data_IF_738179416865
#
_entry.id   IF_738179416865
#
_cell.length_a   1.000
_cell.length_b   1.000
_cell.length_c   1.000
_cell.angle_alpha   90.00
_cell.angle_beta   90.00
_cell.angle_gamma   90.00
#
_symmetry.space_group_name_H-M   'P 1'
#
loop_
_entity.id
_entity.type
_entity.pdbx_description
1 polymer ?
#
# COMPACT_ATOMS: atom_id res chain seq x y z
N UNK A 1 -21.46 22.55 -14.03
CA UNK A 1 -21.09 21.63 -14.89
C UNK A 1 -21.20 20.09 -14.09
N UNK A 2 -22.73 19.86 -13.84
CA UNK A 2 -22.62 18.61 -12.95
C UNK A 2 -21.63 17.43 -13.37
N UNK A 3 -21.04 17.00 -12.29
CA UNK A 3 -20.64 15.35 -12.65
C UNK A 3 -21.55 14.45 -13.29
N UNK A 4 -21.65 13.70 -14.10
CA UNK A 4 -22.39 12.75 -14.34
C UNK A 4 -21.89 11.22 -13.16
N UNK A 5 -22.63 10.38 -12.72
CA UNK A 5 -22.30 9.16 -11.98
C UNK A 5 -22.41 8.52 -12.95
N UNK A 6 -21.06 7.94 -13.02
CA UNK A 6 -20.78 6.11 -13.38
C UNK A 6 -22.03 5.07 -13.74
N UNK A 7 -23.26 5.92 -14.26
CA UNK A 7 -23.92 4.45 -14.76
C UNK A 7 -23.90 4.43 -16.42
N UNK A 8 -23.31 3.31 -16.19
CA UNK A 8 -23.27 2.85 -17.70
C UNK A 8 -22.82 1.61 -17.55
N UNK A 9 -24.10 0.92 -16.92
CA UNK A 9 -24.06 -0.56 -17.09
C UNK A 9 -24.23 -1.09 -18.33
N UNK A 10 -23.08 -1.24 -19.01
CA UNK A 10 -22.12 -2.18 -20.10
C UNK A 10 -22.41 -3.54 -19.33
N UNK A 11 -23.28 -4.53 -19.96
CA UNK A 11 -22.80 -6.33 -19.67
C UNK A 11 -21.57 -6.30 -20.27
N UNK A 12 -20.81 -6.99 -19.37
CA UNK A 12 -19.41 -7.33 -20.05
C UNK A 12 -19.51 -9.04 -19.76
N UNK A 13 -19.23 -9.28 -20.56
CA UNK A 13 -19.53 -10.70 -21.01
C UNK A 13 -18.82 -11.71 -19.73
N UNK A 14 -19.29 -12.77 -18.94
CA UNK A 14 -18.77 -13.43 -17.93
C UNK A 14 -17.05 -14.39 -18.26
N UNK A 15 -16.35 -13.76 -18.93
CA UNK A 15 -15.16 -14.29 -19.07
C UNK A 15 -13.87 -12.94 -18.44
N UNK A 16 -13.43 -13.59 -17.00
CA UNK A 16 -12.27 -13.35 -16.30
C UNK A 16 -12.61 -12.02 -15.99
N UNK A 17 -12.78 -11.48 -14.87
CA UNK A 17 -12.11 -10.70 -14.20
C UNK A 17 -10.88 -10.96 -14.16
N UNK A 18 -9.73 -9.98 -14.28
CA UNK A 18 -8.23 -10.00 -13.69
C UNK A 18 -8.65 -10.04 -12.18
N UNK A 19 -8.92 -10.97 -11.64
CA UNK A 19 -8.82 -10.94 -9.84
C UNK A 19 -7.51 -11.14 -9.06
N UNK A 20 -6.60 -10.01 -8.87
CA UNK A 20 -5.46 -10.29 -8.13
C UNK A 20 -5.73 -10.30 -6.58
N UNK A 21 -5.33 -11.17 -6.01
CA UNK A 21 -5.80 -11.71 -4.65
C UNK A 21 -4.58 -10.97 -4.07
N UNK A 22 -3.22 -10.42 -4.48
CA UNK A 22 -2.20 -10.36 -3.80
C UNK A 22 -2.59 -8.90 -2.87
N UNK A 23 -1.80 -8.87 -1.62
CA UNK A 23 -1.86 -7.69 -0.70
C UNK A 23 -0.92 -6.60 -1.15
N UNK A 24 -0.60 -6.71 -2.04
CA UNK A 24 0.92 -5.54 -2.33
C UNK A 24 0.62 -5.24 -3.35
N UNK A 25 0.37 -3.78 -3.46
CA UNK A 25 -0.12 -2.88 -4.67
C UNK A 25 1.06 -1.19 -4.78
N UNK A 26 1.10 -0.56 -5.53
CA UNK A 26 1.86 0.76 -5.65
C UNK A 26 0.87 1.34 -6.84
N UNK A 27 0.56 2.50 -6.36
CA UNK A 27 0.19 3.55 -7.36
C UNK A 27 1.26 3.81 -8.75
N UNK A 28 1.30 3.63 -9.35
CA UNK A 28 1.74 4.13 -10.86
C UNK A 28 1.54 4.99 -11.22
N UNK A 29 2.60 6.03 -11.79
CA UNK A 29 1.78 7.34 -12.36
C UNK A 29 2.20 7.22 -14.21
N UNK A 30 1.49 7.70 -14.25
CA UNK A 30 1.45 7.58 -16.26
C UNK A 30 0.10 7.91 -17.23
N UNK A 31 0.73 9.10 -17.97
CA UNK A 31 -0.86 9.50 -18.45
C UNK A 31 -1.21 8.36 -19.75
N UNK A 32 -0.36 7.33 -19.97
CA UNK A 32 -1.10 6.64 -21.69
C UNK A 32 -1.38 5.02 -20.84
N UNK A 33 -1.40 4.66 -19.41
CA UNK A 33 -1.87 3.72 -18.96
C UNK A 33 -3.39 3.78 -18.82
N UNK A 34 -3.56 2.44 -18.86
CA UNK A 34 -5.11 2.08 -19.10
C UNK A 34 -5.56 1.13 -17.89
N UNK A 35 -6.62 0.68 -17.20
CA UNK A 35 -7.00 0.11 -16.76
C UNK A 35 -7.55 -1.06 -17.06
N UNK A 36 -6.35 -2.48 -16.59
CA UNK A 36 -7.24 -4.10 -17.17
C UNK A 36 -8.36 -3.59 -17.37
N UNK A 37 -9.61 -3.11 -16.56
CA UNK A 37 -11.12 -3.83 -15.94
C UNK A 37 -11.75 -2.81 -16.85
N UNK A 38 -11.93 -1.41 -16.93
CA UNK A 38 -12.09 -1.03 -17.74
C UNK A 38 -11.93 0.05 -18.79
N UNK A 39 -10.54 0.22 -19.10
CA UNK A 39 -9.76 0.00 -20.87
C UNK A 39 -9.63 2.02 -20.23
N UNK A 40 -10.08 2.93 -19.31
CA UNK A 40 -10.10 3.98 -19.38
C UNK A 40 -9.02 4.54 -18.41
N UNK A 41 -8.54 5.94 -18.82
CA UNK A 41 -7.24 6.16 -18.24
C UNK A 41 -8.20 6.95 -16.83
N UNK A 42 -7.18 6.91 -15.85
CA UNK A 42 -7.91 7.28 -14.19
C UNK A 42 -7.97 8.58 -14.34
N UNK A 43 -9.10 9.10 -13.84
CA UNK A 43 -9.36 10.77 -13.47
C UNK A 43 -7.86 11.11 -12.10
N UNK A 44 -7.63 9.92 -11.49
CA UNK A 44 -6.65 10.56 -10.13
C UNK A 44 -5.20 11.06 -11.00
N UNK A 45 -4.98 10.28 -12.87
CA UNK A 45 -3.65 10.49 -13.08
C UNK A 45 -2.88 9.24 -12.43
N UNK A 46 -3.56 8.16 -11.52
CA UNK A 46 -2.56 7.10 -11.46
C UNK A 46 -3.77 5.53 -11.53
N UNK A 47 -2.97 4.57 -11.06
CA UNK A 47 -3.45 3.37 -11.36
C UNK A 47 -2.92 2.29 -10.46
N UNK A 48 -3.83 1.54 -9.40
CA UNK A 48 -2.99 0.65 -8.61
C UNK A 48 -2.25 -0.51 -9.62
N UNK A 49 -0.83 -1.10 -9.52
CA UNK A 49 -0.16 -2.66 -9.94
C UNK A 49 -0.07 -3.69 -8.99
N UNK A 50 -0.07 -4.41 -8.97
CA UNK A 50 0.22 -5.55 -8.10
C UNK A 50 1.76 -5.48 -8.05
N UNK A 51 2.45 -5.11 -7.40
CA UNK A 51 3.92 -5.14 -6.80
C UNK A 51 4.65 -6.52 -6.18
N UNK A 52 3.67 -7.86 -5.78
CA UNK A 52 4.51 -8.62 -5.28
C UNK A 52 5.22 -9.24 -5.81
N UNK A 53 5.30 -9.61 -6.81
CA UNK A 53 6.26 -10.39 -7.39
C UNK A 53 7.61 -9.57 -8.39
N UNK A 54 6.85 -8.01 -8.53
CA UNK A 54 8.14 -7.38 -8.85
C UNK A 54 9.18 -6.95 -7.70
N UNK A 55 8.64 -7.17 -6.40
CA UNK A 55 9.77 -7.07 -4.86
C UNK A 55 10.49 -7.73 -5.25
N UNK A 56 11.01 -9.33 -5.07
CA UNK A 56 12.06 -10.15 -5.31
C UNK A 56 12.39 -9.81 -6.74
N UNK A 57 11.68 -9.60 -7.53
CA UNK A 57 12.28 -9.29 -9.21
C UNK A 57 13.60 -8.12 -9.12
N UNK A 58 13.20 -7.13 -8.82
CA UNK A 58 14.05 -5.81 -8.47
C UNK A 58 15.10 -6.16 -7.54
N UNK A 59 15.26 -7.11 -6.43
CA UNK A 59 16.18 -7.52 -5.48
C UNK A 59 17.24 -8.90 -6.45
N UNK A 60 16.91 -9.50 -6.83
CA UNK A 60 17.27 -10.47 -7.93
C UNK A 60 18.61 -9.51 -8.89
N UNK A 61 17.43 -8.67 -9.85
CA UNK A 61 18.43 -7.71 -10.43
C UNK A 61 19.58 -7.00 -10.22
N UNK A 62 19.40 -6.35 -9.10
CA UNK A 62 20.40 -5.79 -7.83
C UNK A 62 21.31 -7.02 -7.56
N UNK A 63 20.86 -7.61 -7.33
CA UNK A 63 22.17 -9.01 -6.81
C UNK A 63 22.77 -9.85 -8.02
N UNK A 64 22.50 -9.55 -9.19
CA UNK A 64 23.10 -9.88 -10.68
C UNK A 64 24.30 -8.39 -11.08
N UNK A 65 24.04 -7.68 -10.45
CA UNK A 65 24.22 -6.05 -10.90
C UNK A 65 23.47 -5.59 -11.97
N UNK A 66 22.39 -5.56 -12.08
CA UNK A 66 21.32 -4.64 -13.18
C UNK A 66 20.89 -3.53 -12.38
N UNK A 67 21.10 -2.32 -13.30
CA UNK A 67 20.73 -0.96 -12.74
C UNK A 67 19.05 -1.26 -12.52
N UNK A 68 18.48 -1.17 -11.21
CA UNK A 68 17.53 -1.16 -10.60
C UNK A 68 16.95 0.36 -10.32
N UNK A 69 17.71 1.21 -10.40
CA UNK A 69 17.24 3.06 -10.01
C UNK A 69 17.21 3.73 -11.16
N UNK A 70 16.39 4.74 -11.14
CA UNK A 70 17.00 5.73 -12.25
C UNK A 70 17.17 7.12 -11.39
N UNK A 71 17.52 7.13 -10.12
CA UNK A 71 18.13 8.98 -9.83
C UNK A 71 18.43 7.89 -8.74
N UNK A 72 19.76 8.98 -7.95
CA UNK A 72 20.43 8.78 -6.71
C UNK A 72 19.73 8.80 -5.69
N UNK A 73 18.60 9.17 -5.71
CA UNK A 73 17.67 9.09 -4.45
C UNK A 73 17.70 7.41 -4.04
N UNK A 74 17.05 6.69 -5.41
CA UNK A 74 17.10 5.78 -5.67
C UNK A 74 18.30 4.42 -5.49
N UNK A 75 19.41 5.30 -5.65
CA UNK A 75 20.98 4.31 -5.27
C UNK A 75 21.02 5.03 -4.05
N UNK A 76 20.72 5.76 -3.48
CA UNK A 76 21.15 5.75 -1.89
C UNK A 76 20.35 4.50 -1.10
N UNK A 77 18.87 4.33 -1.47
CA UNK A 77 17.88 3.43 -0.51
C UNK A 77 18.02 1.90 -1.55
N UNK A 78 18.46 2.12 -2.60
CA UNK A 78 19.05 0.82 -3.41
C UNK A 78 19.92 -0.55 -2.14
N UNK A 79 20.90 0.36 -1.48
CA UNK A 79 21.56 -0.20 -0.49
C UNK A 79 20.95 -0.94 0.80
N UNK A 80 19.80 -0.28 1.09
CA UNK A 80 19.10 -0.48 2.30
C UNK A 80 17.61 -1.60 1.79
N UNK A 81 17.76 -1.86 0.59
CA UNK A 81 15.91 -2.19 0.59
C UNK A 81 16.25 -4.12 1.05
N UNK A 82 14.88 -4.73 1.12
CA UNK A 82 14.78 -5.58 1.76
C UNK A 82 13.39 -5.99 1.49
N UNK A 83 12.98 -7.26 1.44
CA UNK A 83 11.81 -8.02 1.09
C UNK A 83 10.72 -7.94 2.54
N UNK A 84 11.65 -7.13 3.74
CA UNK A 84 11.17 -6.54 5.01
C UNK A 84 11.36 -7.97 6.08
N UNK A 85 11.28 -7.90 7.32
CA UNK A 85 11.28 -9.06 8.40
C UNK A 85 10.38 -10.55 8.32
N UNK A 86 9.60 -9.92 7.27
CA UNK A 86 8.70 -11.09 7.25
C UNK A 86 8.81 -11.57 5.63
N UNK A 87 9.48 -11.01 4.95
CA UNK A 87 10.03 -11.61 3.54
C UNK A 87 10.44 -12.87 3.25
N UNK A 88 9.97 -13.34 2.02
CA UNK A 88 10.48 -14.95 1.84
C UNK A 88 12.34 -14.87 1.99
N UNK A 89 13.00 -13.96 1.74
CA UNK A 89 14.35 -14.37 1.30
C UNK A 89 14.71 -14.05 3.41
N UNK A 90 14.00 -13.32 3.87
CA UNK A 90 14.34 -14.17 5.45
C UNK A 90 14.05 -15.35 5.74
N UNK A 91 12.62 -15.68 5.39
CA UNK A 91 12.13 -17.15 5.78
C UNK A 91 12.92 -18.15 4.86
N UNK A 92 14.09 -18.10 4.45
CA UNK A 92 14.74 -19.10 3.83
C UNK A 92 15.43 -19.84 4.79
N UNK A 93 15.78 -19.44 5.91
CA UNK A 93 16.65 -19.70 7.00
C UNK A 93 15.73 -20.71 8.05
N UNK A 94 15.98 -22.17 8.39
CA UNK A 94 14.84 -22.94 8.82
C UNK A 94 14.20 -22.30 10.14
N UNK A 95 15.09 -21.41 11.30
CA UNK A 95 14.70 -21.26 12.30
C UNK A 95 14.39 -19.71 12.29
N UNK A 96 14.10 -18.94 11.27
CA UNK A 96 13.86 -17.54 11.14
C UNK A 96 12.66 -16.86 11.91
N UNK A 97 11.79 -18.25 12.29
CA UNK A 97 10.54 -18.15 12.85
C UNK A 97 10.87 -17.14 14.21
N UNK A 98 12.17 -17.60 15.17
CA UNK A 98 12.44 -16.99 16.08
C UNK A 98 13.10 -15.87 16.12
N UNK A 99 13.43 -15.01 14.76
CA UNK A 99 13.46 -14.21 14.57
C UNK A 99 12.62 -12.73 13.99
N UNK A 100 11.18 -13.57 13.96
CA UNK A 100 10.47 -12.84 13.40
C UNK A 100 8.98 -12.58 14.67
N UNK A 101 8.97 -13.27 15.83
CA UNK A 101 8.61 -13.13 16.68
C UNK A 101 9.27 -12.28 17.69
N UNK A 102 8.60 -11.37 18.79
CA UNK A 102 8.85 -11.16 20.39
C UNK A 102 9.49 -12.06 21.09
N UNK A 103 10.25 -11.63 22.17
CA UNK A 103 10.56 -12.76 22.96
C UNK A 103 9.19 -12.49 24.19
N UNK A 104 8.60 -11.53 24.11
CA UNK A 104 7.49 -11.91 25.02
C UNK A 104 6.21 -12.93 24.15
N UNK A 105 5.66 -12.58 23.31
CA UNK A 105 5.35 -14.41 22.27
C UNK A 105 5.86 -15.30 21.98
N UNK A 106 7.48 -15.36 22.50
CA UNK A 106 7.86 -16.76 22.60
C UNK A 106 7.46 -17.65 23.44
N UNK A 107 7.18 -16.73 24.41
CA UNK A 107 7.20 -17.09 25.69
C UNK A 107 4.80 -17.64 25.92
N UNK A 108 4.46 -17.36 24.90
CA UNK A 108 3.03 -17.74 24.97
C UNK A 108 3.14 -19.19 24.57
N UNK A 109 4.15 -19.49 23.60
CA UNK A 109 4.33 -20.37 22.87
C UNK A 109 4.31 -22.25 23.80
N UNK A 110 3.88 -23.27 23.85
CA UNK A 110 4.86 -24.42 24.04
C UNK A 110 5.39 -24.58 23.66
N UNK A 111 6.31 -25.90 24.23
CA UNK A 111 7.53 -26.45 23.15
C UNK A 111 7.21 -26.63 22.33
N UNK A 112 5.69 -27.65 21.90
CA UNK A 112 5.44 -28.61 20.91
C UNK A 112 4.83 -27.87 19.66
N UNK A 113 4.14 -27.00 20.14
CA UNK A 113 3.81 -26.06 19.62
C UNK A 113 5.16 -25.02 18.94
N UNK A 114 6.06 -25.18 19.42
CA UNK A 114 7.18 -24.27 18.36
C UNK A 114 7.87 -25.24 17.88
N UNK A 115 8.49 -26.31 18.06
CA UNK A 115 8.61 -27.48 17.19
C UNK A 115 7.77 -27.74 16.20
N UNK A 116 6.35 -27.93 16.51
CA UNK A 116 5.53 -28.21 14.89
C UNK A 116 6.01 -27.25 13.66
N UNK A 117 5.89 -25.92 14.71
CA UNK A 117 6.04 -24.67 13.87
C UNK A 117 7.44 -24.87 12.61
N UNK A 118 8.38 -24.86 13.66
CA UNK A 118 9.89 -25.15 12.93
C UNK A 118 9.75 -26.21 12.08
N UNK A 119 9.07 -26.95 12.37
CA UNK A 119 9.07 -28.30 11.50
C UNK A 119 8.24 -28.35 10.54
N UNK A 120 7.02 -27.32 10.00
CA UNK A 120 6.46 -26.91 9.30
C UNK A 120 7.22 -26.76 7.96
N UNK A 121 8.29 -25.76 8.72
CA UNK A 121 8.54 -24.24 7.82
C UNK A 121 9.88 -24.84 6.96
N UNK A 122 10.60 -26.00 8.15
CA UNK A 122 11.49 -26.86 7.53
C UNK A 122 10.83 -27.75 6.10
N UNK A 123 9.30 -28.06 6.27
CA UNK A 123 8.99 -29.08 5.37
C UNK A 123 8.36 -27.73 3.83
N UNK A 124 8.01 -26.91 4.31
CA UNK A 124 7.88 -25.77 3.56
C UNK A 124 9.21 -25.56 2.38
N UNK A 125 9.72 -25.46 2.79
CA UNK A 125 11.35 -25.19 2.15
C UNK A 125 11.65 -26.51 1.39
N UNK A 126 11.61 -27.45 1.69
CA UNK A 126 11.86 -28.60 0.74
C UNK A 126 11.04 -29.20 -0.36
N UNK A 127 9.38 -28.85 -0.01
CA UNK A 127 8.68 -28.74 -0.94
C UNK A 127 9.10 -27.64 -1.75
N UNK A 128 9.09 -26.07 -1.32
CA UNK A 128 9.51 -25.06 -2.24
C UNK A 128 10.80 -26.12 -3.40
N UNK A 129 12.02 -26.47 -2.86
CA UNK A 129 12.76 -26.71 -3.58
C UNK A 129 12.30 -27.88 -4.62
N UNK A 130 11.35 -29.19 -4.17
CA UNK A 130 10.82 -30.23 -5.20
C UNK A 130 10.35 -29.78 -5.93
N UNK A 131 9.14 -28.34 -5.60
CA UNK A 131 8.39 -28.03 -6.91
C UNK A 131 9.28 -27.27 -7.82
N UNK A 132 10.69 -26.50 -7.64
CA UNK A 132 11.44 -25.80 -8.35
C UNK A 132 11.62 -26.94 -9.67
N UNK A 133 12.07 -28.43 -9.28
CA UNK A 133 12.81 -29.43 -9.74
C UNK A 133 11.28 -30.03 -10.60
N UNK A 134 9.97 -29.86 -10.02
CA UNK A 134 9.02 -30.44 -10.92
C UNK A 134 8.36 -29.79 -11.56
N UNK A 135 8.47 -28.27 -11.52
CA UNK A 135 7.71 -27.57 -12.88
C UNK A 135 8.61 -27.21 -13.52
N UNK A 136 10.09 -27.16 -13.66
CA UNK A 136 11.02 -26.39 -14.41
C UNK A 136 10.62 -25.03 -14.70
N UNK A 137 11.93 -24.57 -14.71
CA UNK A 137 11.65 -23.24 -15.20
C UNK A 137 11.23 -22.13 -14.67
N UNK A 138 10.11 -22.13 -14.17
CA UNK A 138 9.68 -21.14 -13.31
C UNK A 138 10.36 -20.29 -12.55
N UNK A 139 11.57 -20.63 -11.68
CA UNK A 139 12.30 -20.16 -10.72
C UNK A 139 13.55 -20.24 -11.66
N UNK A 140 14.56 -19.19 -11.89
CA UNK A 140 15.20 -18.81 -12.89
C UNK A 140 16.99 -19.16 -11.92
N UNK A 141 16.49 -19.27 -10.62
CA UNK A 141 17.96 -19.46 -9.87
C UNK A 141 17.31 -20.18 -8.63
N UNK A 142 17.97 -21.55 -8.62
CA UNK A 142 17.81 -22.21 -6.97
C UNK A 142 18.08 -21.88 -6.28
N UNK A 143 19.05 -20.35 -5.55
CA UNK A 143 19.36 -19.71 -4.57
C UNK A 143 18.02 -18.66 -3.94
N UNK A 144 17.61 -18.45 -4.92
CA UNK A 144 16.68 -17.38 -4.76
C UNK A 144 15.16 -18.24 -5.17
N UNK A 145 14.69 -19.28 -4.72
CA UNK A 145 12.79 -20.02 -5.17
C UNK A 145 12.24 -19.33 -5.15
N UNK A 146 11.97 -17.99 -4.49
CA UNK A 146 10.69 -17.08 -4.61
C UNK A 146 10.73 -16.33 -5.25
N UNK A 147 11.96 -15.94 -6.00
CA UNK A 147 11.93 -14.97 -7.31
C UNK A 147 10.79 -15.86 -8.68
N UNK A 148 10.26 -15.66 -9.31
CA UNK A 148 9.29 -15.96 -10.53
C UNK A 148 10.46 -15.39 -11.05
N UNK A 149 10.40 -16.10 -12.74
CA UNK A 149 10.23 -15.46 -13.88
C UNK A 149 9.67 -14.19 -14.01
N UNK A 150 10.21 -13.56 -14.75
CA UNK A 150 9.76 -11.89 -15.33
C UNK A 150 8.88 -12.31 -15.81
N UNK A 151 8.32 -12.96 -16.83
CA UNK A 151 7.61 -13.58 -18.38
C UNK A 151 6.07 -14.02 -16.96
N UNK A 152 6.22 -14.66 -16.17
CA UNK A 152 5.23 -14.91 -14.87
C UNK A 152 4.53 -14.01 -13.59
N UNK A 153 5.61 -12.56 -13.78
CA UNK A 153 5.23 -11.31 -13.34
C UNK A 153 3.79 -11.22 -13.23
N UNK A 154 2.84 -10.90 -11.94
CA UNK A 154 1.57 -10.54 -11.64
C UNK A 154 1.60 -8.69 -12.56
N UNK A 155 0.89 -8.96 -13.37
CA UNK A 155 0.73 -7.49 -14.83
C UNK A 155 -0.33 -6.97 -14.20
N UNK A 156 -0.87 -7.44 -12.84
CA UNK A 156 -2.72 -7.07 -12.86
C UNK A 156 -2.41 -5.74 -12.35
N UNK A 157 -3.48 -4.94 -13.42
CA UNK A 157 -3.08 -2.94 -12.77
C UNK A 157 -4.63 -2.18 -13.25
N UNK A 158 -4.67 -1.79 -12.40
CA UNK A 158 -6.55 -1.00 -12.20
C UNK A 158 -6.90 0.07 -11.59
N UNK A 159 -7.69 1.01 -11.87
CA UNK A 159 -7.61 1.94 -11.48
C UNK A 159 -8.86 1.76 -10.49
N UNK A 160 -8.48 3.43 -9.40
CA UNK A 160 -9.76 2.97 -7.94
C UNK A 160 -11.24 3.13 -8.52
N UNK A 161 -11.50 3.30 -9.55
CA UNK A 161 -13.17 3.06 -9.53
C UNK A 161 -13.36 1.89 -9.31
N UNK A 162 -12.53 0.29 -10.65
CA UNK A 162 -12.88 -0.83 -10.84
C UNK A 162 -12.17 -1.33 -9.40
N UNK A 163 -11.52 -0.86 -8.25
CA UNK A 163 -10.44 -1.43 -7.68
C UNK A 163 -10.55 -1.16 -6.56
N UNK A 164 -11.66 -0.20 -5.40
CA UNK A 164 -11.12 0.65 -4.23
C UNK A 164 -10.57 0.46 -2.92
N UNK A 165 -9.83 -1.06 -3.33
CA UNK A 165 -9.73 -1.43 -2.19
C UNK A 165 -7.90 -1.60 -2.63
N UNK A 166 -8.17 -1.24 -3.88
CA UNK A 166 -6.05 -1.15 -4.33
C UNK A 166 -5.52 0.17 -3.17
N UNK A 167 -6.50 1.03 -2.69
CA UNK A 167 -6.13 2.26 -1.77
C UNK A 167 -5.21 1.50 -0.34
N UNK A 168 -6.23 0.31 -0.35
CA UNK A 168 -5.70 -0.30 1.32
C UNK A 168 -4.66 -1.50 0.95
N UNK A 169 -4.13 -1.45 0.01
CA UNK A 169 -3.05 -2.41 -0.90
C UNK A 169 -1.66 -1.38 -0.99
N UNK A 170 -1.68 -0.40 -1.15
CA UNK A 170 -1.23 0.68 -1.84
C UNK A 170 -0.45 1.61 -0.67
N UNK A 171 -0.05 1.27 0.55
CA UNK A 171 0.47 1.85 1.52
C UNK A 171 1.61 1.45 1.69
N UNK A 172 2.46 1.92 2.53
CA UNK A 172 3.98 1.70 2.81
C UNK A 172 4.08 2.29 4.47
N UNK A 173 4.64 1.51 5.56
CA UNK A 173 5.04 1.54 6.72
C UNK A 173 6.07 2.81 7.00
N UNK A 174 6.35 4.05 7.87
CA UNK A 174 6.84 5.00 7.72
C UNK A 174 7.81 4.26 9.13
N UNK A 175 7.37 3.93 10.23
CA UNK A 175 7.91 2.87 11.18
C UNK A 175 8.75 1.63 10.51
N UNK A 176 8.14 1.10 9.57
CA UNK A 176 8.72 0.12 8.43
C UNK A 176 10.07 0.51 7.78
N UNK A 177 10.32 1.77 7.33
CA UNK A 177 11.19 1.90 6.52
C UNK A 177 12.29 3.16 7.21
N UNK A 178 11.81 3.26 8.52
CA UNK A 178 12.49 3.73 9.45
C UNK A 178 13.45 2.73 10.13
N UNK A 179 13.16 1.86 10.15
CA UNK A 179 13.64 0.37 10.78
C UNK A 179 14.58 -0.25 9.85
N UNK A 180 14.29 0.23 8.61
CA UNK A 180 15.25 -0.53 7.75
C UNK A 180 14.62 -1.62 6.93
N UNK A 181 13.37 -1.54 6.88
CA UNK A 181 12.12 -2.24 5.93
C UNK A 181 11.69 -1.91 4.88
N UNK A 182 12.90 -1.03 4.04
CA UNK A 182 12.64 -0.71 2.69
C UNK A 182 12.15 -1.53 1.40
N UNK A 183 11.10 -1.83 1.05
CA UNK A 183 10.68 -2.42 0.10
C UNK A 183 11.47 -1.94 -1.22
N UNK A 184 12.03 -2.74 -2.40
CA UNK A 184 12.03 -2.61 -3.82
C UNK A 184 11.50 -1.55 -4.16
N UNK A 185 10.61 -1.96 -4.35
CA UNK A 185 9.39 -0.72 -5.71
C UNK A 185 9.41 0.61 -4.78
N UNK A 186 9.65 0.53 -3.67
CA UNK A 186 9.94 1.92 -2.77
C UNK A 186 11.14 2.41 -2.93
N UNK A 187 12.39 1.83 -2.46
CA UNK A 187 13.65 2.75 -2.53
C UNK A 187 14.16 3.13 -4.42
N UNK A 188 13.89 2.00 -4.91
CA UNK A 188 13.92 2.47 -6.57
C UNK A 188 12.95 3.59 -7.23
N UNK A 189 12.01 4.13 -6.32
CA UNK A 189 11.11 4.63 -7.08
C UNK A 189 10.16 3.94 -7.92
N UNK A 190 9.78 2.92 -8.01
CA UNK A 190 9.23 2.30 -9.44
C UNK A 190 7.96 2.78 -9.51
N UNK A 191 7.12 3.60 -8.75
CA UNK A 191 5.64 4.56 -9.05
C UNK A 191 6.14 4.95 -9.99
N UNK A 192 7.20 6.03 -10.09
CA UNK A 192 7.55 7.13 -11.06
C UNK A 192 8.74 6.44 -12.12
N UNK A 193 8.88 5.23 -12.14
CA UNK A 193 10.06 4.48 -12.83
C UNK A 193 9.25 5.12 -14.22
N UNK A 194 8.04 5.20 -14.71
CA UNK A 194 7.55 5.47 -15.75
C UNK A 194 7.77 6.88 -16.44
N UNK A 195 7.79 7.63 -15.54
CA UNK A 195 7.88 9.51 -15.74
C UNK A 195 9.88 9.98 -15.74
N UNK A 196 10.20 8.70 -15.38
CA UNK A 196 11.72 8.45 -15.16
C UNK A 196 12.26 9.89 -14.45
N UNK A 197 10.96 10.41 -13.63
CA UNK A 197 11.86 11.44 -12.41
C UNK A 197 10.70 11.19 -11.09
N UNK A 198 11.22 11.60 -10.01
CA UNK A 198 10.15 11.67 -8.72
C UNK A 198 9.55 13.12 -8.78
N UNK A 199 8.29 13.24 -8.50
CA UNK A 199 7.63 14.56 -8.37
C UNK A 199 7.95 15.08 -6.92
N UNK A 200 8.78 16.31 -7.46
CA UNK A 200 9.25 16.81 -6.14
C UNK A 200 8.81 18.71 -6.13
N UNK A 201 8.46 18.49 -4.80
CA UNK A 201 7.72 20.19 -4.88
C UNK A 201 8.60 21.17 -4.27
N UNK A 202 9.01 22.37 -4.50
CA UNK A 202 10.02 23.13 -3.78
C UNK A 202 9.65 23.03 -2.19
N UNK A 203 10.37 22.73 -1.52
CA UNK A 203 9.95 23.34 0.31
C UNK A 203 9.66 24.34 0.58
N UNK A 204 10.44 25.35 -0.20
CA UNK A 204 9.62 26.40 0.02
C UNK A 204 8.26 27.11 -0.31
N UNK A 205 7.81 26.33 -1.54
CA UNK A 205 6.48 26.28 -1.83
C UNK A 205 5.31 25.63 -0.47
N UNK A 206 6.14 24.75 -0.52
CA UNK A 206 5.21 24.00 0.17
C UNK A 206 5.17 24.35 1.86
N UNK A 207 6.29 24.82 2.23
CA UNK A 207 6.24 25.14 3.38
C UNK A 207 4.93 26.64 4.04
N UNK A 208 4.68 27.35 2.48
CA UNK A 208 3.80 28.25 3.01
C UNK A 208 2.28 27.88 1.69
N UNK A 209 2.57 26.86 1.88
CA UNK A 209 1.01 25.93 1.59
C UNK A 209 0.00 26.35 2.79
N UNK A 210 -1.47 27.16 2.65
CA UNK A 210 -2.04 27.38 3.63
C UNK A 210 -2.38 28.44 4.74
N UNK A 211 -0.63 29.07 4.44
CA UNK A 211 -0.68 30.43 5.10
C UNK A 211 -0.64 31.37 4.83
N UNK A 212 -1.21 31.42 3.06
CA UNK A 212 -1.87 32.73 2.51
C UNK A 212 -2.94 33.07 3.05
N UNK A 213 -3.50 34.32 3.12
CA UNK A 213 -4.59 34.67 3.91
C UNK A 213 -5.49 34.38 2.85
N UNK A 214 -6.75 33.64 2.73
CA UNK A 214 -7.86 33.60 2.29
C UNK A 214 -8.60 34.96 1.77
N UNK A 215 -8.57 35.49 0.39
CA UNK A 215 -9.17 36.30 -0.10
C UNK A 215 -10.67 36.45 -0.06
N UNK A 216 -11.06 37.54 1.07
CA UNK A 216 -11.98 37.70 1.49
C UNK A 216 -12.68 37.88 0.02
N UNK A 217 -13.78 37.67 -0.20
CA UNK A 217 -14.65 37.83 -1.17
C UNK A 217 -15.32 39.37 -0.81
N UNK A 218 -14.88 40.05 -1.45
CA UNK A 218 -15.54 41.15 -1.58
C UNK A 218 -16.74 41.47 -1.85
N UNK A 219 -17.68 41.58 -1.33
CA UNK A 219 -18.83 41.21 -1.99
C UNK A 219 -19.23 43.17 -2.52
N UNK A 220 -18.69 43.35 -3.13
CA UNK A 220 -18.92 45.02 -3.78
C UNK A 220 -20.31 44.63 -3.53
N UNK A 221 -20.88 45.78 -2.97
CA UNK A 221 -22.16 46.37 -2.72
C UNK A 221 -23.18 46.95 -3.58
N UNK A 222 -23.43 46.76 -5.09
CA UNK A 222 -23.74 47.20 -6.45
C UNK A 222 -24.24 46.29 -7.09
N UNK A 223 -24.90 44.89 -6.83
CA UNK A 223 -25.96 44.90 -7.71
C UNK A 223 -27.55 44.30 -6.96
N UNK A 224 -28.61 44.87 -7.29
CA UNK A 224 -30.19 44.59 -6.31
C UNK A 224 -30.68 43.26 -6.94
N UNK A 225 -30.45 42.19 -6.38
CA UNK A 225 -31.09 41.07 -6.21
C UNK A 225 -31.46 40.98 -5.23
N UNK A 226 -32.93 40.84 -4.59
CA UNK A 226 -33.13 40.08 -3.07
C UNK A 226 -32.90 38.82 -2.93
N UNK A 227 -32.34 38.57 -2.17
CA UNK A 227 -32.12 37.05 -1.58
C UNK A 227 -33.24 37.09 -0.59
N UNK A 228 -34.08 35.77 -1.16
CA UNK A 228 -34.69 35.23 -0.85
C UNK A 228 -34.03 34.06 0.83
N UNK A 229 -34.72 35.00 2.16
CA UNK A 229 -34.13 34.45 3.50
C UNK A 229 -34.42 32.67 3.13
N UNK A 230 -33.10 32.22 3.66
CA UNK A 230 -33.13 30.86 4.24
C UNK A 230 -32.89 30.89 5.50
N UNK A 231 -33.82 30.82 6.35
CA UNK A 231 -34.05 30.67 7.87
C UNK A 231 -32.90 29.50 8.24
N UNK A 232 -31.93 30.35 8.78
CA UNK A 232 -31.71 29.65 9.89
C UNK A 232 -31.23 30.06 11.22
N UNK A 233 -32.06 29.36 11.73
CA UNK A 233 -32.44 29.79 13.27
C UNK A 233 -31.39 29.33 13.85
N UNK A 234 -30.03 29.99 14.19
CA UNK A 234 -29.21 29.49 15.52
C UNK A 234 -29.64 30.41 16.62
N UNK A 235 -29.88 29.85 17.75
CA UNK A 235 -30.21 29.71 18.95
C UNK A 235 -29.03 29.68 19.64
N UNK A 236 -28.82 30.98 20.14
CA UNK A 236 -27.91 30.81 20.78
C UNK A 236 -28.07 30.93 22.41
N UNK A 237 -27.74 29.79 23.65
CA UNK A 237 -27.83 29.97 24.52
C UNK A 237 -26.50 29.67 25.47
N UNK A 238 -26.28 30.29 26.36
CA UNK A 238 -24.64 30.77 27.08
C UNK A 238 -24.86 29.75 28.37
N UNK A 239 -23.63 29.81 28.89
CA UNK A 239 -23.48 28.77 29.91
C UNK A 239 -24.27 29.37 30.87
N UNK A 240 -24.95 28.41 32.24
CA UNK A 240 -24.75 28.17 33.59
C UNK A 240 -24.25 26.84 34.09
N UNK A 241 -23.17 27.13 35.24
CA UNK A 241 -22.83 26.03 35.81
C UNK A 241 -23.76 25.46 36.43
N UNK A 242 -23.59 24.34 36.91
CA UNK A 242 -23.93 23.48 37.87
C UNK A 242 -23.80 21.83 38.01
N UNK A 243 -22.85 21.48 39.01
CA UNK A 243 -22.81 19.84 39.60
C UNK A 243 -22.92 18.79 38.40
N UNK A 244 -21.51 18.33 38.78
CA UNK A 244 -21.38 16.74 38.35
C UNK A 244 -22.08 16.00 39.94
N UNK A 245 -22.67 14.70 39.83
CA UNK A 245 -22.73 13.67 40.85
C UNK A 245 -22.14 12.71 40.67
N UNK A 246 -21.13 12.29 41.04
CA UNK A 246 -20.34 11.00 41.03
C UNK A 246 -21.54 9.31 40.76
N UNK A 247 -21.22 8.78 39.90
CA UNK A 247 -21.95 7.74 39.99
C UNK A 247 -21.08 6.42 40.21
N UNK A 248 -21.22 5.52 41.47
CA UNK A 248 -20.66 4.50 41.53
C UNK A 248 -21.24 3.55 40.60
N UNK A 249 -19.68 2.42 40.10
CA UNK A 249 -20.17 1.61 39.79
C UNK A 249 -19.97 0.27 40.58
N UNK A 250 -21.70 -0.43 40.41
CA UNK A 250 -21.77 -1.58 41.28
C UNK A 250 -21.16 -2.87 40.56
N UNK A 251 -20.51 -3.97 41.03
CA UNK A 251 -20.17 -5.26 40.46
C UNK A 251 -21.49 -6.14 40.83
N UNK A 252 -21.57 -7.25 39.47
CA UNK A 252 -22.68 -8.14 39.70
C UNK A 252 -22.80 -9.13 40.97
N UNK A 253 -23.35 -9.61 41.37
CA UNK A 253 -23.45 -11.20 42.97
C UNK A 253 -22.98 -11.93 42.23
N UNK A 254 -22.84 -12.99 43.58
CA UNK A 254 -22.42 -14.25 43.27
C UNK A 254 -23.33 -15.27 43.15
N UNK A 255 -22.65 -16.12 42.93
CA UNK A 255 -23.58 -17.54 42.77
C UNK A 255 -22.34 -18.38 42.84
#
# INVERSE_FOLDING_TARGET
MYRQPCLTTRATPYWIEPQCHHLTMAAIYHDTLRCMRCERQPPEGFLYRCTVDREPLILSAKAKGDRVTFDSLGDAFAEEMTLGRFGPDARRKQHSFLNEITPEEITSYTLEQLSTILEQRKNVIDDQRRECYRTGKIYPDDTMPWVRQETHECQHVVCHQCYPRGREKSWVSLNGVLNGDILPTVATGFSFSYSGSRPCADANVVRNIGCRAVPLVRITHTDPFPLRPALLTLSSHGSTRRGLPHRRIQGPPPT
#
